data_IF_949098602591
#
_entry.id   IF_949098602591
#
_cell.length_a   1.000
_cell.length_b   1.000
_cell.length_c   1.000
_cell.angle_alpha   90.00
_cell.angle_beta   90.00
_cell.angle_gamma   90.00
#
_symmetry.space_group_name_H-M   'P 1'
#
loop_
_entity.id
_entity.type
_entity.pdbx_description
1 polymer ?
#
# COMPACT_ATOMS: atom_id res chain seq x y z
N UNK A 1 16.82 -3.84 25.32
CA UNK A 1 15.21 -2.93 24.79
C UNK A 1 15.13 -3.20 23.54
N UNK A 2 14.55 -4.83 22.92
CA UNK A 2 15.21 -4.91 21.53
C UNK A 2 13.52 -5.65 21.19
N UNK A 3 12.49 -6.18 22.41
CA UNK A 3 11.72 -7.15 22.38
C UNK A 3 10.20 -6.36 21.51
N UNK A 4 10.39 -5.55 20.70
CA UNK A 4 8.83 -4.83 19.98
C UNK A 4 8.98 -5.12 18.60
N UNK A 5 10.30 -5.72 17.87
CA UNK A 5 10.44 -5.77 16.51
C UNK A 5 10.15 -7.23 16.17
N UNK A 6 10.37 -8.12 17.03
CA UNK A 6 10.22 -9.84 16.58
C UNK A 6 8.84 -10.42 16.65
N UNK A 7 7.68 -9.57 16.92
CA UNK A 7 6.06 -9.79 16.92
C UNK A 7 5.83 -9.93 15.75
N UNK A 8 5.87 -8.81 14.97
CA UNK A 8 4.59 -8.33 13.81
C UNK A 8 5.38 -8.98 12.18
N UNK A 9 6.40 -10.10 12.14
CA UNK A 9 6.32 -10.30 10.83
C UNK A 9 6.36 -11.47 11.26
N UNK A 10 5.80 -12.59 11.84
CA UNK A 10 5.23 -13.87 11.69
C UNK A 10 3.66 -14.17 11.29
N UNK A 11 3.13 -12.97 11.32
CA UNK A 11 1.20 -12.89 11.58
C UNK A 11 0.98 -12.91 9.86
N UNK A 12 1.77 -12.20 9.11
CA UNK A 12 1.25 -11.20 7.94
C UNK A 12 1.53 -12.65 6.63
N UNK A 13 1.85 -13.83 7.39
CA UNK A 13 2.46 -14.92 5.90
C UNK A 13 1.11 -16.04 5.60
N UNK A 14 0.16 -15.43 6.15
CA UNK A 14 -1.33 -16.33 5.36
C UNK A 14 -2.54 -15.28 4.90
N UNK A 15 -2.26 -16.26 3.40
CA UNK A 15 -3.62 -15.89 2.91
C UNK A 15 -3.59 -14.63 1.59
N UNK A 16 -3.06 -14.63 0.59
CA UNK A 16 -3.81 -14.13 -0.67
C UNK A 16 -3.13 -14.96 -1.67
N UNK A 17 -4.50 -16.26 -1.89
CA UNK A 17 -4.19 -16.76 -2.97
C UNK A 17 -3.90 -15.97 -4.65
N UNK A 18 -3.54 -16.49 -5.72
CA UNK A 18 -2.88 -16.27 -6.93
C UNK A 18 -4.34 -15.76 -7.79
N UNK A 19 -3.73 -14.96 -8.04
CA UNK A 19 -4.32 -14.75 -9.90
C UNK A 19 -3.56 -13.10 -10.58
N UNK A 20 -2.77 -12.81 -10.45
CA UNK A 20 -1.70 -11.81 -11.07
C UNK A 20 -0.23 -12.22 -10.93
N UNK A 21 0.07 -12.64 -12.45
CA UNK A 21 2.06 -12.50 -12.80
C UNK A 21 2.87 -11.32 -11.83
N UNK A 22 3.58 -12.21 -11.09
CA UNK A 22 4.27 -11.36 -9.77
C UNK A 22 4.67 -10.05 -10.59
N UNK A 23 3.98 -8.63 -10.80
CA UNK A 23 4.85 -7.52 -11.10
C UNK A 23 5.78 -7.33 -9.84
N UNK A 24 7.02 -7.49 -10.35
CA UNK A 24 7.87 -7.50 -9.86
C UNK A 24 8.09 -5.99 -9.24
N UNK A 25 7.31 -5.65 -8.32
CA UNK A 25 7.40 -4.37 -7.74
C UNK A 25 8.58 -3.97 -7.39
N UNK A 26 9.48 -2.87 -7.59
CA UNK A 26 10.74 -2.54 -6.50
C UNK A 26 10.19 -1.84 -5.15
N UNK A 27 9.21 -1.72 -4.93
CA UNK A 27 9.19 -1.10 -3.75
C UNK A 27 7.92 -1.02 -3.53
N UNK A 28 7.37 -1.67 -1.86
CA UNK A 28 6.11 -1.69 -1.06
C UNK A 28 5.74 -0.31 -0.23
N UNK A 29 4.19 0.50 -0.51
CA UNK A 29 4.47 1.54 0.68
C UNK A 29 3.00 1.10 1.23
N UNK A 30 3.03 1.42 2.39
CA UNK A 30 2.00 1.43 3.36
C UNK A 30 1.19 2.93 3.95
N UNK A 31 0.52 3.30 3.03
CA UNK A 31 -0.23 4.81 3.74
C UNK A 31 -0.89 5.05 4.27
N UNK A 32 -0.54 5.04 5.80
CA UNK A 32 -1.46 5.72 7.16
C UNK A 32 -2.18 6.85 6.90
N UNK A 33 -3.04 6.70 6.77
CA UNK A 33 -4.14 8.19 6.30
C UNK A 33 -4.65 8.92 4.94
N UNK A 34 -4.29 7.62 4.40
CA UNK A 34 -4.44 7.81 2.50
C UNK A 34 -5.52 8.48 2.32
N UNK A 35 -6.73 8.52 3.04
CA UNK A 35 -7.86 9.83 2.52
C UNK A 35 -7.45 11.13 3.39
N UNK A 36 -6.45 11.24 4.15
CA UNK A 36 -5.84 12.68 4.64
C UNK A 36 -5.14 13.42 2.52
N UNK A 37 -4.78 14.81 2.69
CA UNK A 37 -4.56 15.36 1.95
C UNK A 37 -3.40 14.83 1.21
N UNK A 38 -1.98 14.33 2.25
CA UNK A 38 -1.30 13.92 1.47
C UNK A 38 -0.90 12.62 1.19
N UNK A 39 -1.49 11.53 2.12
CA UNK A 39 -2.23 10.60 1.81
C UNK A 39 -2.68 10.10 0.91
N UNK A 40 -3.68 11.00 0.09
CA UNK A 40 -4.44 10.98 -1.51
C UNK A 40 -3.52 11.40 -2.36
N UNK A 41 -2.38 12.38 -2.71
CA UNK A 41 -1.54 12.57 -3.70
C UNK A 41 -0.76 11.64 -3.70
N UNK A 42 -0.18 11.10 -2.48
CA UNK A 42 0.80 9.94 -2.53
C UNK A 42 0.37 8.45 -2.79
N UNK A 43 -1.22 8.48 -2.73
CA UNK A 43 -1.71 6.98 -3.52
C UNK A 43 -1.91 7.43 -4.94
N UNK A 44 -2.07 8.43 -5.48
CA UNK A 44 -1.46 9.22 -7.27
C UNK A 44 -0.24 8.94 -7.20
N UNK A 45 0.52 9.55 -6.71
CA UNK A 45 2.17 9.65 -7.30
C UNK A 45 2.45 8.37 -7.35
N UNK A 46 2.62 7.86 -6.07
CA UNK A 46 3.43 6.70 -6.21
C UNK A 46 3.48 5.15 -6.98
N UNK A 47 2.24 4.81 -7.64
CA UNK A 47 2.05 3.87 -9.05
C UNK A 47 2.31 4.71 -10.31
N UNK A 48 3.08 5.72 -10.23
CA UNK A 48 3.12 6.23 -11.30
C UNK A 48 4.84 5.90 -11.80
N UNK A 49 4.65 5.52 -13.18
CA UNK A 49 6.24 5.23 -13.71
C UNK A 49 7.54 5.78 -13.34
N UNK A 50 7.71 7.41 -13.35
CA UNK A 50 8.76 8.28 -13.38
C UNK A 50 8.68 8.66 -11.72
N UNK A 51 8.25 7.56 -11.20
CA UNK A 51 8.01 7.92 -9.21
C UNK A 51 9.53 7.09 -8.74
N UNK A 52 10.41 7.76 -8.54
CA UNK A 52 11.56 7.16 -7.64
C UNK A 52 11.13 5.99 -7.25
N UNK A 53 12.34 4.73 -7.59
CA UNK A 53 11.72 3.71 -6.18
C UNK A 53 10.43 2.76 -6.86
N UNK A 54 10.08 3.32 -7.79
CA UNK A 54 8.86 2.34 -8.70
C UNK A 54 9.50 1.54 -9.96
N UNK A 55 8.91 0.18 -9.67
CA UNK A 55 7.25 0.62 -9.36
C UNK A 55 7.11 -0.03 -8.43
N UNK A 56 5.96 1.09 -7.83
CA UNK A 56 5.35 0.49 -6.65
C UNK A 56 4.31 -0.49 -6.49
N UNK A 57 3.43 -1.05 -5.03
CA UNK A 57 2.45 -0.98 -5.17
C UNK A 57 2.39 -0.87 -3.39
N UNK A 58 1.50 -0.43 -3.43
CA UNK A 58 0.56 0.81 -2.57
C UNK A 58 -0.62 -0.04 -1.88
N UNK A 59 -0.11 -0.12 -0.25
CA UNK A 59 -1.33 -0.35 0.37
C UNK A 59 -2.29 0.84 1.25
N UNK A 60 -3.47 0.95 1.39
CA UNK A 60 -3.68 2.20 2.11
C UNK A 60 -4.72 2.15 3.01
N UNK A 61 -4.73 2.62 4.10
CA UNK A 61 -5.09 2.38 5.34
C UNK A 61 -6.25 3.74 5.71
N UNK A 62 -6.97 3.47 5.43
CA UNK A 62 -8.38 5.15 6.67
C UNK A 62 -9.01 4.51 7.49
N UNK A 63 -9.59 5.00 8.74
CA UNK A 63 -11.03 4.31 9.27
C UNK A 63 -11.90 4.60 9.25
N UNK A 64 -12.02 5.38 7.55
CA UNK A 64 -13.38 5.65 6.93
C UNK A 64 -13.32 4.11 5.86
N UNK A 65 -15.07 4.29 5.43
CA UNK A 65 -14.73 3.01 4.23
C UNK A 65 -14.09 4.09 3.06
N UNK A 66 -13.43 3.39 1.94
CA UNK A 66 -12.99 3.90 0.63
C UNK A 66 -13.99 4.80 0.48
N UNK A 67 -13.81 5.95 0.01
CA UNK A 67 -14.91 7.79 -0.44
C UNK A 67 -15.17 7.40 -2.28
N UNK A 68 -16.02 6.90 -3.07
CA UNK A 68 -16.69 7.28 -3.64
C UNK A 68 -15.67 7.61 -5.06
N UNK A 69 -15.46 9.04 -4.75
CA UNK A 69 -14.15 9.05 -5.49
C UNK A 69 -13.05 9.02 -6.00
N UNK A 70 -12.32 8.15 -4.85
CA UNK A 70 -11.17 7.49 -4.24
C UNK A 70 -11.45 6.04 -5.59
N UNK A 71 -12.30 5.54 -5.88
CA UNK A 71 -12.56 4.23 -6.62
C UNK A 71 -11.89 4.09 -7.92
N UNK A 72 -11.96 5.20 -8.75
CA UNK A 72 -10.65 5.49 -10.14
C UNK A 72 -9.70 4.62 -9.39
N UNK A 73 -8.85 5.04 -8.51
CA UNK A 73 -7.58 4.76 -8.20
C UNK A 73 -7.58 3.25 -6.71
N UNK A 74 -8.39 2.16 -7.28
CA UNK A 74 -8.04 1.15 -6.31
C UNK A 74 -6.28 0.78 -5.45
N UNK A 75 -6.59 1.09 -4.57
CA UNK A 75 -5.49 0.82 -3.59
C UNK A 75 -6.03 -0.21 -2.59
N UNK A 76 -4.90 -1.23 -3.02
CA UNK A 76 -4.84 -2.77 -2.43
C UNK A 76 -4.89 -2.66 -0.50
#
# INVERSE_FOLDING_TARGET
MSWWWSGAIGAAKKKLDEDEVPRKYQSVALVVGVTGVVGNSLAEILPLSDTPGGPWKVYGVARRPCPPWSSDHPIE
#
